data_IF_209618975100
#
_entry.id   IF_209618975100
#
_cell.length_a   1.000
_cell.length_b   1.000
_cell.length_c   1.000
_cell.angle_alpha   90.00
_cell.angle_beta   90.00
_cell.angle_gamma   90.00
#
_symmetry.space_group_name_H-M   'P 1'
#
loop_
_entity.id
_entity.type
_entity.pdbx_description
1 polymer ?
#
# COMPACT_ATOMS: atom_id res chain seq x y z
N UNK A 1 -42.27 -17.54 2.72
CA UNK A 1 -42.24 -16.75 3.35
C UNK A 1 -40.81 -15.86 2.74
N UNK A 2 -41.34 -15.14 1.89
CA UNK A 2 -40.32 -13.87 1.97
C UNK A 2 -39.66 -13.24 2.72
N UNK A 3 -38.48 -13.02 3.36
CA UNK A 3 -38.23 -12.24 3.89
C UNK A 3 -38.16 -10.86 3.53
N UNK A 4 -38.63 -9.43 4.32
CA UNK A 4 -38.76 -8.10 3.27
C UNK A 4 -36.87 -7.73 3.25
N UNK A 5 -37.08 -7.90 2.01
CA UNK A 5 -35.54 -7.52 1.46
C UNK A 5 -35.41 -6.00 1.59
N UNK A 6 -35.90 -5.15 1.77
CA UNK A 6 -36.59 -4.04 1.49
C UNK A 6 -35.38 -3.09 2.54
N UNK A 7 -35.11 -3.51 3.19
CA UNK A 7 -34.09 -2.99 4.69
C UNK A 7 -32.29 -3.14 4.61
N UNK A 8 -32.10 -4.22 3.56
CA UNK A 8 -30.92 -4.73 3.66
C UNK A 8 -30.11 -3.88 2.50
N UNK A 9 -30.90 -3.05 1.94
CA UNK A 9 -30.24 -2.66 0.31
C UNK A 9 -29.46 -1.31 0.53
N UNK A 10 -30.05 -0.49 1.58
CA UNK A 10 -28.48 0.80 2.30
C UNK A 10 -27.85 0.05 3.14
N UNK A 11 -27.72 -0.82 2.98
CA UNK A 11 -26.78 -1.53 4.11
C UNK A 11 -25.95 -2.17 3.33
N UNK A 12 -26.20 -3.01 2.55
CA UNK A 12 -25.20 -3.43 1.65
C UNK A 12 -24.97 -2.59 0.58
N UNK A 13 -25.07 -1.54 -0.16
CA UNK A 13 -24.32 -1.02 -0.76
C UNK A 13 -23.20 -0.02 -0.30
N UNK A 14 -23.24 0.41 1.40
CA UNK A 14 -22.32 1.19 1.75
C UNK A 14 -21.37 0.02 2.17
N UNK A 15 -21.43 -1.37 2.64
CA UNK A 15 -20.74 -2.28 3.16
C UNK A 15 -19.76 -1.90 1.50
N UNK A 16 -20.74 -2.62 0.36
CA UNK A 16 -20.26 -2.50 -0.88
C UNK A 16 -18.47 -1.45 -1.20
N UNK A 17 -19.05 -0.36 -1.03
CA UNK A 17 -18.14 0.98 -1.57
C UNK A 17 -16.97 0.96 -0.41
N UNK A 18 -17.08 0.82 1.23
CA UNK A 18 -16.07 -0.04 1.41
C UNK A 18 -15.45 -1.08 1.58
N UNK A 19 -15.65 -1.87 1.18
CA UNK A 19 -14.55 -3.36 0.77
C UNK A 19 -14.01 -2.36 -0.77
N UNK A 20 -14.44 -1.73 -2.07
CA UNK A 20 -13.74 -1.38 -2.88
C UNK A 20 -12.69 -0.30 -2.03
N UNK A 21 -12.68 0.87 -1.37
CA UNK A 21 -11.62 1.19 -1.08
C UNK A 21 -10.59 1.08 -0.68
N UNK A 22 -11.03 -0.40 0.99
CA UNK A 22 -9.93 -0.98 1.27
C UNK A 22 -9.12 -2.51 0.43
N UNK A 23 -9.88 -2.33 -0.62
CA UNK A 23 -9.30 -3.21 -1.82
C UNK A 23 -8.26 -2.78 -2.51
N UNK A 24 -8.57 -0.98 -3.23
CA UNK A 24 -8.10 -0.29 -3.41
C UNK A 24 -6.93 0.51 -2.64
N UNK A 25 -7.03 0.39 -1.82
CA UNK A 25 -5.59 0.56 -0.66
C UNK A 25 -4.77 -0.23 -0.45
N UNK A 26 -5.26 -1.79 -0.30
CA UNK A 26 -4.22 -2.86 -0.57
C UNK A 26 -3.50 -3.04 -2.07
N UNK A 27 -4.27 -3.02 -2.75
CA UNK A 27 -3.56 -2.56 -4.15
C UNK A 27 -2.69 -2.04 -4.56
N UNK A 28 -2.73 -0.53 -3.99
CA UNK A 28 -1.66 0.32 -3.38
C UNK A 28 -0.70 0.26 -3.34
N UNK A 29 -0.75 -0.59 -1.83
CA UNK A 29 0.34 -1.17 -1.07
C UNK A 29 1.19 -2.36 -1.91
N UNK A 30 0.05 -3.48 -2.16
CA UNK A 30 0.97 -4.26 -3.28
C UNK A 30 1.61 -3.74 -4.05
N UNK A 31 1.92 -2.79 -5.35
CA UNK A 31 2.12 -2.48 -6.33
C UNK A 31 3.31 -1.74 -6.04
N UNK A 32 3.14 -0.93 -4.45
CA UNK A 32 4.48 0.36 -4.14
C UNK A 32 4.99 -0.68 -3.28
N UNK A 33 4.85 -1.77 -2.36
CA UNK A 33 6.08 -2.80 -2.95
C UNK A 33 6.63 -3.79 -3.82
N UNK A 34 5.72 -4.16 -4.60
CA UNK A 34 6.37 -4.54 -6.22
C UNK A 34 7.46 -3.76 -6.22
N UNK A 35 7.27 -2.39 -6.55
CA UNK A 35 8.70 -1.70 -6.65
C UNK A 35 9.69 -2.50 -5.98
N UNK A 36 9.75 -2.54 -4.70
CA UNK A 36 11.30 -2.81 -4.04
C UNK A 36 11.33 -4.20 -4.21
N UNK A 37 10.65 -5.02 -4.44
CA UNK A 37 10.76 -6.50 -4.76
C UNK A 37 11.67 -6.82 -6.29
N UNK A 38 10.65 -6.09 -7.23
CA UNK A 38 11.22 -6.02 -8.27
C UNK A 38 12.82 -5.26 -8.48
N UNK A 39 13.32 -4.42 -7.96
CA UNK A 39 14.38 -3.50 -7.48
C UNK A 39 15.38 -4.82 -6.74
N UNK A 40 14.71 -5.83 -5.72
CA UNK A 40 15.56 -6.48 -5.47
C UNK A 40 16.02 -7.72 -6.38
N UNK A 41 14.92 -8.17 -7.28
CA UNK A 41 15.04 -8.97 -8.20
C UNK A 41 15.87 -8.95 -9.17
N UNK A 42 15.91 -7.09 -9.64
CA UNK A 42 16.78 -7.14 -10.81
C UNK A 42 18.20 -6.86 -10.14
N UNK A 43 18.42 -6.41 -8.82
CA UNK A 43 19.91 -6.46 -7.94
C UNK A 43 20.34 -8.02 -8.28
N UNK A 44 19.52 -8.73 -7.89
CA UNK A 44 20.34 -10.03 -8.47
C UNK A 44 20.93 -10.68 -9.60
N UNK A 45 19.56 -10.03 -10.57
CA UNK A 45 19.63 -11.01 -11.56
C UNK A 45 20.82 -9.92 -12.90
N UNK A 46 20.70 -8.40 -13.17
CA UNK A 46 20.92 -7.86 -13.59
C UNK A 46 21.72 -6.39 -12.75
N UNK A 47 22.79 -6.29 -11.99
CA UNK A 47 22.97 -5.24 -11.48
C UNK A 47 23.59 -3.91 -11.92
N UNK A 48 23.86 -4.06 -13.29
CA UNK A 48 23.86 -3.07 -13.69
C UNK A 48 22.97 -2.26 -14.66
N UNK A 49 21.82 -2.90 -14.13
CA UNK A 49 19.94 -2.14 -14.47
C UNK A 49 19.68 -1.39 -13.73
N UNK A 50 20.06 -1.48 -12.82
CA UNK A 50 19.83 -1.10 -11.70
C UNK A 50 19.44 0.76 -11.06
N UNK A 51 18.06 1.07 -11.39
CA UNK A 51 17.51 2.85 -11.08
C UNK A 51 17.69 3.12 -10.03
N UNK A 52 18.10 4.37 -10.21
CA UNK A 52 18.21 5.58 -8.94
C UNK A 52 17.38 4.94 -7.47
N UNK A 53 17.67 5.13 -6.52
CA UNK A 53 17.29 4.93 -5.36
C UNK A 53 15.76 5.84 -5.58
N UNK A 54 16.65 7.36 -5.39
CA UNK A 54 15.56 8.30 -5.74
C UNK A 54 14.10 7.71 -6.95
N UNK A 55 14.54 7.34 -7.62
CA UNK A 55 13.60 7.18 -9.02
C UNK A 55 12.94 5.66 -8.26
N UNK A 56 13.11 4.96 -7.51
CA UNK A 56 12.37 4.14 -7.11
C UNK A 56 11.65 4.16 -5.42
N UNK A 57 12.13 5.48 -5.05
CA UNK A 57 11.42 6.12 -3.96
C UNK A 57 9.97 6.27 -4.30
N UNK A 58 10.85 7.39 -5.58
CA UNK A 58 9.34 7.97 -6.31
C UNK A 58 8.61 7.48 -6.79
N UNK A 59 8.42 6.41 -7.57
CA UNK A 59 7.86 5.43 -8.37
C UNK A 59 6.72 4.49 -6.96
N UNK A 60 7.27 4.27 -5.90
CA UNK A 60 6.66 3.45 -4.95
C UNK A 60 5.93 4.52 -4.21
N UNK A 61 6.67 5.60 -4.01
CA UNK A 61 5.46 6.54 -3.37
C UNK A 61 3.91 6.82 -3.81
N UNK A 62 4.24 7.16 -4.99
CA UNK A 62 2.95 7.72 -6.14
C UNK A 62 1.42 6.53 -5.55
N UNK A 63 1.62 4.91 -5.96
CA UNK A 63 0.66 4.03 -4.90
C UNK A 63 0.35 4.01 -3.76
N UNK A 64 1.65 4.30 -2.61
CA UNK A 64 1.65 4.43 -1.54
C UNK A 64 0.67 5.51 -0.93
N UNK A 65 1.09 6.67 -1.43
CA UNK A 65 0.18 7.82 -0.86
C UNK A 65 -0.98 7.69 -1.09
N UNK A 66 -1.19 7.37 -2.17
CA UNK A 66 -3.15 7.10 -2.77
C UNK A 66 -3.49 6.21 -1.69
N UNK A 67 -2.90 5.14 -1.49
CA UNK A 67 -3.09 3.65 -0.62
C UNK A 67 -3.68 4.07 0.68
N UNK A 68 -2.51 4.89 1.31
CA UNK A 68 -2.83 5.58 2.62
C UNK A 68 -3.91 6.41 2.64
N UNK A 69 -4.19 7.41 1.78
CA UNK A 69 -5.61 8.52 1.61
C UNK A 69 -6.49 7.29 1.75
N UNK A 70 -6.67 6.63 0.65
CA UNK A 70 -7.82 5.70 0.82
C UNK A 70 -8.01 4.83 2.10
N UNK A 71 -7.18 4.19 2.74
CA UNK A 71 -6.94 3.72 4.30
C UNK A 71 -7.66 4.69 5.03
N UNK A 72 -7.06 5.66 5.12
CA UNK A 72 -7.75 6.58 6.07
C UNK A 72 -9.22 6.92 6.20
N UNK A 73 -9.83 7.55 4.31
CA UNK A 73 -10.85 7.44 4.07
C UNK A 73 -11.55 6.33 4.89
N UNK A 74 -11.21 5.09 4.88
CA UNK A 74 -12.02 3.83 5.21
C UNK A 74 -12.02 3.21 6.38
N UNK A 75 -11.33 4.47 7.11
CA UNK A 75 -11.16 4.50 8.76
C UNK A 75 -12.88 5.25 9.02
N UNK A 76 -13.88 4.32 9.23
CA UNK A 76 -14.91 5.07 10.31
C UNK A 76 -15.44 4.11 11.15
N UNK A 77 -15.16 4.57 12.36
CA UNK A 77 -16.07 4.97 13.50
C UNK A 77 -16.43 3.43 14.13
N UNK A 78 -16.40 2.07 13.49
CA UNK A 78 -16.67 0.70 13.98
C UNK A 78 -15.46 0.12 14.09
N UNK A 79 -14.97 -0.81 15.15
CA UNK A 79 -13.81 -1.15 15.93
C UNK A 79 -13.45 -1.82 14.65
N UNK A 80 -14.58 -2.93 14.16
CA UNK A 80 -13.82 -4.00 12.98
C UNK A 80 -13.27 -3.32 11.57
N UNK A 81 -13.47 -2.04 11.38
CA UNK A 81 -12.75 -1.92 10.35
C UNK A 81 -12.04 -0.26 10.56
N UNK A 82 -11.72 0.29 12.05
CA UNK A 82 -10.13 -0.14 12.64
C UNK A 82 -9.13 -0.80 12.31
N UNK A 83 -9.42 -1.71 12.75
CA UNK A 83 -8.30 -3.12 12.85
C UNK A 83 -7.87 -3.16 10.75
N UNK A 84 -9.04 -2.85 10.23
CA UNK A 84 -8.91 -3.39 8.94
C UNK A 84 -8.24 -2.41 7.88
N UNK A 85 -8.40 -1.25 8.30
CA UNK A 85 -7.52 0.31 7.84
C UNK A 85 -6.34 0.17 8.91
N UNK A 86 -6.05 -0.36 9.48
CA UNK A 86 -4.80 -0.51 9.93
C UNK A 86 -3.53 -1.08 8.98
N UNK A 87 -4.14 -2.43 8.78
CA UNK A 87 -3.12 -2.90 7.82
C UNK A 87 -2.83 -2.00 6.64
N UNK A 88 -3.59 -1.65 5.83
CA UNK A 88 -3.30 -0.86 4.93
C UNK A 88 -2.77 0.79 5.39
N UNK A 89 -2.63 1.09 6.39
CA UNK A 89 -2.13 2.40 6.82
C UNK A 89 -0.69 1.97 7.16
N UNK A 90 -0.40 0.90 7.32
CA UNK A 90 1.02 0.60 8.27
C UNK A 90 1.72 -0.15 7.01
N UNK A 91 1.21 -1.15 5.87
CA UNK A 91 1.66 -0.71 4.78
C UNK A 91 1.89 -0.08 3.77
N UNK A 92 1.39 1.00 3.61
CA UNK A 92 1.65 2.10 3.22
C UNK A 92 2.31 3.03 3.63
N UNK A 93 2.26 3.00 4.69
CA UNK A 93 3.16 3.85 5.54
C UNK A 93 4.46 3.63 6.19
N UNK A 94 4.69 2.20 5.77
CA UNK A 94 6.01 1.51 5.92
C UNK A 94 6.65 1.62 4.68
N UNK A 95 6.37 1.87 4.06
CA UNK A 95 6.63 2.25 2.13
C UNK A 95 7.03 3.69 2.32
N UNK A 96 6.81 4.62 2.67
CA UNK A 96 6.83 6.23 2.75
C UNK A 96 7.78 6.25 3.57
N UNK A 97 7.98 5.50 4.70
CA UNK A 97 9.06 5.80 5.67
C UNK A 97 10.36 4.99 5.17
N UNK A 98 10.09 4.15 4.65
CA UNK A 98 11.34 3.11 4.24
C UNK A 98 12.65 3.85 3.65
N UNK A 99 13.15 4.64 2.51
CA UNK A 99 13.85 5.35 2.12
C UNK A 99 14.40 6.49 3.33
N UNK A 100 13.96 7.07 4.62
CA UNK A 100 13.85 7.46 5.59
C UNK A 100 14.58 6.66 6.99
N UNK A 101 13.97 5.74 6.91
CA UNK A 101 14.32 4.83 8.02
C UNK A 101 15.29 3.90 7.42
N UNK A 102 15.74 3.27 6.35
CA UNK A 102 16.34 2.18 6.05
C UNK A 102 17.43 3.14 5.11
N UNK A 103 17.99 4.35 4.77
CA UNK A 103 18.60 5.15 3.69
C UNK A 103 20.00 4.23 3.49
N UNK A 104 20.44 3.83 4.37
CA UNK A 104 21.94 3.29 4.60
C UNK A 104 22.01 2.20 4.26
N UNK A 105 20.99 1.29 4.93
CA UNK A 105 20.96 -0.44 4.10
C UNK A 105 20.35 -0.25 2.80
N UNK A 106 19.49 0.29 2.39
CA UNK A 106 18.96 1.05 0.79
C UNK A 106 20.01 0.84 0.18
N UNK A 107 21.19 1.36 0.56
CA UNK A 107 22.56 2.12 0.01
C UNK A 107 23.26 1.08 0.04
N UNK A 108 23.47 0.42 0.75
CA UNK A 108 24.30 -0.93 0.87
C UNK A 108 23.69 -2.04 0.04
N UNK A 109 22.86 -2.23 0.09
CA UNK A 109 22.19 -3.57 -0.85
C UNK A 109 22.07 -3.41 -1.96
N UNK A 110 22.12 -2.28 -2.28
CA UNK A 110 22.13 -1.69 -3.70
C UNK A 110 23.18 -1.54 -4.20
N UNK A 111 24.52 -1.33 -3.54
CA UNK A 111 25.73 -0.96 -3.82
C UNK A 111 26.09 0.30 -4.29
N UNK A 112 24.79 1.18 -3.79
CA UNK A 112 24.85 2.95 -4.34
C UNK A 112 25.71 3.96 -3.40
N UNK A 113 26.24 3.29 -2.61
CA UNK A 113 27.62 3.72 -1.83
C UNK A 113 28.85 3.55 -2.46
N UNK A 114 29.21 4.61 -2.96
CA UNK A 114 30.42 5.08 -3.64
C UNK A 114 30.51 7.04 -2.62
#
# INVERSE_FOLDING_TARGET
MARPLRNLYPKSLHIRRRHRTWMGAMVCASLAWGVWWLALALSHWLPGWLPSLGLLGFLSSLPAMVGLVLAIVTIRARDVWIALASIPICANGAILALPWLFERELSLLFGVGS
#
